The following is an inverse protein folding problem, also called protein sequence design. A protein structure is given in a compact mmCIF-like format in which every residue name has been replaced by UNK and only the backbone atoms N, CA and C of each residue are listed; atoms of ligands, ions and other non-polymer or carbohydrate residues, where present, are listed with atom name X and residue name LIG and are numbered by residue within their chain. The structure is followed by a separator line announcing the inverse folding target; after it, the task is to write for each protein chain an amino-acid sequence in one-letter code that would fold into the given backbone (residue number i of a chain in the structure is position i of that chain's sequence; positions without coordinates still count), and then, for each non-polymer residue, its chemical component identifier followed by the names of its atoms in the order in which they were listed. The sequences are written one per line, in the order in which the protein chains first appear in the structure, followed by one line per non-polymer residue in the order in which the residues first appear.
data_IF_040112332728
#
_entry.id   IF_040112332728
#
_cell.length_a   1.000
_cell.length_b   1.000
_cell.length_c   1.000
_cell.angle_alpha   90.00
_cell.angle_beta   90.00
_cell.angle_gamma   90.00
#
_symmetry.space_group_name_H-M   'P 1'
#
loop_
_entity.id
_entity.type
_entity.pdbx_description
1 polymer ?
#
# COMPACT_ATOMS: atom_id res chain seq x y z
N UNK A 1 2.30 -4.35 31.12
CA UNK A 1 3.66 -4.81 30.62
C UNK A 1 3.88 -4.01 29.15
N UNK A 2 4.55 -3.01 29.20
CA UNK A 2 4.71 -2.74 27.73
C UNK A 2 4.96 -3.18 26.47
N UNK A 3 5.02 -3.03 25.18
CA UNK A 3 5.69 -4.04 23.87
C UNK A 3 6.42 -2.83 23.70
N UNK A 4 7.80 -3.67 23.52
CA UNK A 4 8.72 -2.57 23.09
C UNK A 4 9.88 -3.12 21.69
N UNK A 5 10.29 -2.40 21.31
CA UNK A 5 11.46 -2.96 20.34
C UNK A 5 12.78 -3.06 20.42
N UNK A 6 12.72 -2.58 22.08
CA UNK A 6 14.13 -2.14 22.39
C UNK A 6 15.67 -3.35 22.15
N UNK A 7 14.82 -4.50 22.21
CA UNK A 7 15.38 -5.67 21.73
C UNK A 7 16.45 -5.75 20.74
N UNK A 8 16.18 -5.06 19.90
CA UNK A 8 16.15 -5.14 18.59
C UNK A 8 17.17 -3.75 18.41
N UNK A 9 17.07 -2.89 19.35
CA UNK A 9 18.95 -2.00 19.62
C UNK A 9 19.93 -2.61 19.29
N UNK A 10 21.04 -1.86 18.30
CA UNK A 10 22.08 -1.91 18.37
C UNK A 10 22.80 -2.10 19.95
N UNK A 11 23.55 -3.46 20.21
CA UNK A 11 23.99 -3.65 21.22
C UNK A 11 23.28 -4.81 22.40
N UNK A 12 21.67 -4.41 21.78
CA UNK A 12 20.77 -5.43 22.32
C UNK A 12 20.91 -7.17 21.94
N UNK A 13 20.32 -8.07 22.64
CA UNK A 13 20.99 -8.99 22.71
C UNK A 13 19.92 -10.13 21.20
N UNK A 14 18.79 -8.96 20.41
CA UNK A 14 17.99 -9.46 19.47
C UNK A 14 18.33 -8.42 18.76
N UNK A 15 19.05 -7.86 18.26
CA UNK A 15 19.32 -6.85 17.13
C UNK A 15 19.84 -7.85 15.93
N UNK A 16 20.60 -9.13 15.94
CA UNK A 16 20.88 -10.04 14.78
C UNK A 16 19.60 -10.44 14.25
N UNK A 17 18.47 -10.66 15.39
CA UNK A 17 17.43 -11.32 14.34
C UNK A 17 16.51 -10.36 13.61
N UNK A 18 16.97 -8.99 13.53
CA UNK A 18 16.45 -7.80 12.98
C UNK A 18 16.80 -8.05 11.11
N UNK A 19 15.71 -8.15 10.23
CA UNK A 19 15.96 -8.97 8.67
C UNK A 19 16.93 -7.56 8.46
N UNK A 20 17.82 -7.61 7.52
CA UNK A 20 18.52 -6.68 6.75
C UNK A 20 17.38 -6.18 5.58
N UNK A 21 16.61 -6.38 5.49
CA UNK A 21 15.82 -6.11 4.16
C UNK A 21 14.53 -5.28 5.02
N UNK A 22 14.70 -4.85 6.33
CA UNK A 22 14.17 -3.87 6.78
C UNK A 22 14.32 -2.58 7.23
N UNK A 23 13.88 -1.58 6.72
CA UNK A 23 14.43 -0.30 6.47
C UNK A 23 13.85 0.50 7.59
N UNK A 24 15.27 1.09 8.16
CA UNK A 24 16.05 1.51 9.03
C UNK A 24 16.48 2.99 9.14
N UNK A 25 16.29 4.17 8.83
CA UNK A 25 16.60 5.45 8.22
C UNK A 25 16.38 6.34 8.90
N UNK A 26 15.90 6.49 9.73
CA UNK A 26 16.04 7.58 11.07
C UNK A 26 17.56 8.05 11.31
N UNK A 27 17.73 9.37 11.14
CA UNK A 27 19.01 9.87 10.89
C UNK A 27 18.89 9.69 13.27
N UNK A 28 19.95 9.40 13.30
CA UNK A 28 20.40 9.25 14.57
C UNK A 28 19.65 8.16 15.57
N UNK A 29 18.44 7.91 14.67
CA UNK A 29 17.32 6.75 15.61
C UNK A 29 17.90 5.56 16.16
N UNK A 30 17.41 5.12 17.32
CA UNK A 30 17.59 3.01 17.41
C UNK A 30 16.91 2.41 16.52
N UNK A 31 16.79 1.43 16.98
CA UNK A 31 15.94 0.82 15.28
C UNK A 31 14.48 0.70 16.16
N UNK A 32 14.52 0.70 18.44
CA UNK A 32 13.38 1.05 18.82
C UNK A 32 12.56 2.45 18.64
N UNK A 33 13.13 3.34 18.00
CA UNK A 33 12.79 4.96 17.88
C UNK A 33 12.62 5.08 15.68
N UNK A 34 13.09 3.90 15.40
CA UNK A 34 13.29 3.93 13.90
C UNK A 34 11.81 3.31 13.13
N UNK A 35 11.75 2.25 14.41
CA UNK A 35 9.80 1.08 13.99
C UNK A 35 8.73 1.89 14.40
N UNK A 36 7.87 2.14 13.07
CA UNK A 36 6.93 2.89 13.21
C UNK A 36 5.80 2.01 13.11
N UNK A 37 5.12 1.60 14.06
CA UNK A 37 3.59 0.43 13.97
C UNK A 37 2.43 1.91 14.02
N UNK A 38 1.98 0.76 13.08
CA UNK A 38 0.66 1.64 12.02
C UNK A 38 -0.75 1.28 12.41
N UNK A 39 -1.01 -0.07 11.73
CA UNK A 39 -1.85 -1.45 11.99
C UNK A 39 -1.56 -2.53 12.60
N UNK A 40 -3.10 -2.98 13.02
CA UNK A 40 -2.91 -4.13 13.91
C UNK A 40 -4.09 -5.28 13.32
N UNK A 41 -3.72 -6.48 13.32
CA UNK A 41 -4.44 -7.66 12.91
C UNK A 41 -4.37 -8.81 14.53
N UNK A 42 -5.35 -9.49 14.66
CA UNK A 42 -5.10 -10.38 15.90
C UNK A 42 -5.35 -11.84 15.19
N UNK A 43 -4.39 -12.94 15.22
CA UNK A 43 -4.63 -14.32 14.79
C UNK A 43 -6.02 -14.95 15.32
N UNK A 44 -6.69 -15.96 14.65
CA UNK A 44 -7.99 -16.23 15.33
C UNK A 44 -7.83 -16.94 16.52
N UNK A 45 -6.66 -17.75 16.73
CA UNK A 45 -6.84 -18.03 18.32
C UNK A 45 -6.55 -16.77 19.25
N UNK A 46 -5.81 -15.81 19.14
CA UNK A 46 -5.89 -14.15 20.08
C UNK A 46 -4.48 -14.90 20.44
N UNK A 47 -3.17 -15.97 20.07
CA UNK A 47 -2.54 -16.00 20.46
C UNK A 47 -1.52 -14.87 19.97
N UNK A 48 -1.48 -14.39 18.78
CA UNK A 48 -0.68 -13.53 18.02
C UNK A 48 -1.00 -12.09 17.85
N UNK A 49 -0.62 -11.36 17.51
CA UNK A 49 -0.96 -10.19 16.64
C UNK A 49 0.28 -9.87 15.47
N UNK A 50 -0.28 -9.16 14.46
CA UNK A 50 0.49 -8.72 13.23
C UNK A 50 0.12 -7.14 13.35
N UNK A 51 1.51 -6.61 13.08
CA UNK A 51 1.49 -4.95 13.09
C UNK A 51 2.27 -4.70 12.08
N UNK A 52 1.36 -3.71 10.88
CA UNK A 52 2.60 -2.86 10.12
C UNK A 52 2.96 -1.84 10.38
N UNK A 53 4.54 -1.82 9.67
CA UNK A 53 5.81 -1.11 10.13
C UNK A 53 5.74 -0.75 8.69
N UNK A 54 4.81 0.67 7.89
CA UNK A 54 4.72 0.59 6.82
C UNK A 54 5.77 1.62 6.16
N UNK A 55 6.16 2.59 6.76
CA UNK A 55 7.68 2.97 6.37
C UNK A 55 8.84 2.11 6.19
N UNK A 56 9.14 1.15 7.41
CA UNK A 56 9.95 0.13 7.60
C UNK A 56 9.84 -1.29 6.76
N UNK A 57 8.81 -0.78 5.79
CA UNK A 57 8.75 -1.97 4.80
C UNK A 57 8.74 -3.45 5.90
N UNK A 58 7.96 -3.40 6.78
CA UNK A 58 8.28 -4.65 7.75
C UNK A 58 6.90 -5.22 8.27
N UNK A 59 6.12 -6.28 8.72
CA UNK A 59 5.57 -6.90 10.07
C UNK A 59 6.11 -7.44 10.98
N UNK A 60 5.64 -6.96 12.32
CA UNK A 60 5.93 -7.58 13.32
C UNK A 60 4.95 -8.38 14.00
N UNK A 61 5.60 -9.31 14.26
CA UNK A 61 4.89 -10.30 15.11
C UNK A 61 4.70 -10.82 16.48
N UNK A 62 3.85 -10.43 17.59
CA UNK A 62 3.85 -10.19 18.62
C UNK A 62 2.93 -10.98 19.14
N UNK A 63 3.68 -12.04 19.96
CA UNK A 63 2.93 -12.88 21.50
C UNK A 63 1.78 -12.14 22.08
N UNK A 64 0.90 -12.30 22.30
CA UNK A 64 -0.17 -11.81 23.19
C UNK A 64 -0.12 -12.46 24.54
N UNK A 65 0.27 -13.71 24.62
CA UNK A 65 0.25 -14.08 26.13
C UNK A 65 1.46 -13.82 26.79
N UNK A 66 2.61 -13.77 26.00
CA UNK A 66 4.03 -13.31 26.56
C UNK A 66 4.22 -11.64 26.48
N UNK A 67 3.44 -11.30 25.57
CA UNK A 67 3.51 -9.26 25.64
C UNK A 67 4.65 -9.31 24.74
N UNK A 68 5.43 -9.89 24.02
CA UNK A 68 6.65 -9.69 23.29
C UNK A 68 6.12 -9.88 21.88
N UNK A 69 7.25 -8.84 21.00
CA UNK A 69 7.58 -8.93 19.66
C UNK A 69 8.39 -10.07 19.72
N UNK A 70 7.60 -11.23 18.95
CA UNK A 70 8.79 -12.37 18.61
C UNK A 70 9.28 -12.59 17.33
N UNK A 71 8.88 -11.89 16.49
CA UNK A 71 9.26 -11.94 15.13
C UNK A 71 9.40 -10.23 14.27
N UNK A 72 10.20 -9.89 13.58
CA UNK A 72 9.99 -9.00 12.52
C UNK A 72 10.15 -9.43 10.99
N UNK A 73 9.74 -9.45 10.10
CA UNK A 73 9.30 -9.74 9.05
C UNK A 73 9.67 -8.86 7.68
N UNK A 74 10.83 -8.81 7.22
CA UNK A 74 10.66 -7.74 5.92
C UNK A 74 10.16 -8.30 5.12
N UNK A 75 9.34 -7.55 4.03
CA UNK A 75 8.21 -7.81 2.99
C UNK A 75 8.82 -8.24 1.48
N UNK A 76 10.11 -7.41 1.53
CA UNK A 76 11.10 -7.85 0.40
C UNK A 76 10.58 -6.72 -0.57
N UNK A 77 10.67 -6.75 -2.24
CA UNK A 77 10.29 -5.97 -3.28
C UNK A 77 9.86 -6.49 -4.15
N UNK A 78 8.59 -6.05 -4.76
CA UNK A 78 8.32 -6.14 -6.51
C UNK A 78 9.17 -5.36 -7.06
N UNK A 79 9.40 -6.39 -8.26
CA UNK A 79 10.33 -6.38 -9.19
C UNK A 79 9.28 -5.65 -10.55
N UNK A 80 9.42 -4.49 -10.52
CA UNK A 80 8.66 -4.13 -11.66
C UNK A 80 9.07 -3.54 -13.06
N UNK A 81 10.41 -4.74 -13.29
CA UNK A 81 10.57 -4.85 -15.00
C UNK A 81 10.10 -6.59 -15.21
N UNK A 82 9.19 -6.87 -14.47
CA UNK A 82 8.34 -7.82 -14.88
C UNK A 82 6.62 -7.39 -15.38
N UNK A 83 6.22 -8.12 -16.51
CA UNK A 83 4.83 -7.79 -17.52
C UNK A 83 3.89 -7.89 -15.90
N UNK A 84 3.50 -8.68 -15.31
CA UNK A 84 2.87 -9.02 -14.07
C UNK A 84 2.74 -7.62 -13.48
N UNK A 85 4.06 -7.11 -13.38
CA UNK A 85 4.06 -5.95 -12.46
C UNK A 85 4.13 -4.33 -13.02
N UNK A 86 4.05 -4.53 -14.01
CA UNK A 86 3.97 -3.25 -15.20
C UNK A 86 3.62 -2.23 -14.41
N UNK A 87 3.90 -0.90 -14.43
CA UNK A 87 3.12 0.34 -13.61
C UNK A 87 3.20 1.55 -14.96
N UNK A 88 2.44 2.54 -14.40
CA UNK A 88 2.29 3.53 -15.44
C UNK A 88 3.62 4.65 -14.26
N UNK A 89 4.50 5.24 -14.43
CA UNK A 89 5.72 5.70 -13.79
C UNK A 89 5.90 7.06 -14.15
N UNK A 90 4.84 8.01 -14.87
CA UNK A 90 4.79 9.32 -15.77
C UNK A 90 3.45 9.76 -15.73
N UNK A 91 3.18 11.46 -14.89
CA UNK A 91 1.93 12.08 -15.10
C UNK A 91 2.34 13.06 -16.06
N UNK A 92 3.41 13.05 -16.70
CA UNK A 92 4.11 13.97 -18.25
C UNK A 92 3.76 13.17 -19.67
N UNK A 93 3.57 12.62 -19.73
CA UNK A 93 3.61 11.75 -21.14
C UNK A 93 2.31 11.77 -22.11
N UNK A 94 1.29 12.28 -21.04
CA UNK A 94 -0.18 12.58 -21.46
C UNK A 94 -1.04 11.50 -22.37
N UNK A 95 -0.44 10.14 -21.62
CA UNK A 95 -1.40 8.91 -22.20
C UNK A 95 -1.12 8.03 -20.76
N UNK A 96 -2.13 6.60 -20.73
CA UNK A 96 -1.53 5.94 -20.09
C UNK A 96 -0.86 4.48 -20.59
N UNK A 97 0.44 4.54 -20.19
CA UNK A 97 1.72 3.98 -20.57
C UNK A 97 2.37 2.93 -19.38
N UNK A 98 1.14 2.38 -18.93
CA UNK A 98 1.47 1.34 -17.89
C UNK A 98 2.45 0.27 -19.03
N UNK A 99 3.86 -0.05 -18.25
CA UNK A 99 4.88 -0.49 -18.72
C UNK A 99 5.86 -1.08 -17.70
N UNK A 100 7.06 -2.43 -18.09
CA UNK A 100 7.77 -2.83 -17.26
C UNK A 100 9.37 -1.65 -17.28
N UNK A 101 9.57 -1.98 -16.38
CA UNK A 101 10.85 -0.98 -15.78
C UNK A 101 11.97 -2.51 -14.83
N UNK A 102 12.64 -2.85 -15.62
CA UNK A 102 13.68 -3.22 -15.20
C UNK A 102 14.69 -2.75 -14.57
N UNK A 103 15.21 -2.94 -12.93
CA UNK A 103 16.05 -2.73 -11.79
C UNK A 103 15.79 -1.31 -11.19
N UNK A 104 14.12 -0.91 -11.40
CA UNK A 104 12.67 -0.74 -10.80
C UNK A 104 11.95 -1.65 -9.87
N UNK A 105 11.91 -1.16 -8.20
CA UNK A 105 11.02 -1.83 -7.51
C UNK A 105 10.12 -0.82 -6.90
N UNK A 106 8.70 -1.82 -6.55
CA UNK A 106 8.17 -1.10 -5.20
C UNK A 106 8.16 -1.75 -3.79
N UNK A 107 8.20 -1.20 -3.08
CA UNK A 107 8.19 -1.56 -1.43
C UNK A 107 6.73 -1.90 -1.17
N UNK A 108 6.49 -2.71 -0.22
CA UNK A 108 5.59 -3.44 -0.09
C UNK A 108 4.69 -2.15 0.90
N UNK A 109 5.12 -1.66 2.26
CA UNK A 109 4.51 -0.94 2.68
C UNK A 109 2.92 -0.78 2.80
N UNK A 110 2.93 -1.53 3.49
CA UNK A 110 1.56 -1.91 3.84
C UNK A 110 1.21 -0.76 5.04
N UNK A 111 0.40 -0.30 4.96
CA UNK A 111 -0.56 0.43 5.56
C UNK A 111 -1.94 -0.66 6.67
N UNK A 112 -2.66 -0.34 6.47
CA UNK A 112 -4.18 -1.37 6.57
C UNK A 112 -3.69 -2.81 6.60
N UNK A 113 -3.71 -3.41 7.41
CA UNK A 113 -3.84 -5.19 7.16
C UNK A 113 -4.45 -5.58 8.54
N UNK A 114 -5.39 -6.92 7.47
CA UNK A 114 -6.15 -7.50 8.08
C UNK A 114 -6.07 -9.09 7.96
N UNK A 115 -6.67 -9.71 9.62
CA UNK A 115 -6.32 -11.32 9.43
C UNK A 115 -7.59 -11.75 8.94
N UNK A 116 -7.41 -13.67 8.42
CA UNK A 116 -8.33 -14.24 8.74
C UNK A 116 -7.66 -15.70 8.84
N UNK A 117 -8.44 -16.87 8.69
CA UNK A 117 -7.88 -17.90 9.07
C UNK A 117 -9.01 -18.91 8.15
N UNK A 118 -8.15 -20.19 7.42
CA UNK A 118 -8.75 -21.27 6.44
C UNK A 118 -8.08 -22.54 7.41
N UNK A 119 -9.29 -23.46 7.75
CA UNK A 119 -8.18 -24.27 8.45
C UNK A 119 -7.75 -24.56 9.19
N UNK A 120 -7.85 -23.44 9.83
CA UNK A 120 -6.98 -22.83 11.69
C UNK A 120 -5.04 -22.72 10.89
N UNK A 121 -4.79 -22.19 9.99
CA UNK A 121 -4.11 -21.68 9.68
C UNK A 121 -4.57 -19.76 9.55
N UNK A 122 -3.48 -18.83 9.98
CA UNK A 122 -3.64 -17.82 9.60
C UNK A 122 -3.34 -16.94 8.77
N UNK A 123 -3.80 -16.33 7.64
CA UNK A 123 -3.46 -15.20 6.97
C UNK A 123 -3.34 -13.58 7.25
N UNK A 124 -2.08 -12.83 6.69
CA UNK A 124 -2.30 -11.87 6.63
C UNK A 124 -2.77 -11.04 5.22
N UNK A 125 -3.58 -10.18 5.33
CA UNK A 125 -3.78 -9.17 3.45
C UNK A 125 -3.43 -7.86 4.26
N UNK A 126 -2.72 -7.19 3.01
CA UNK A 126 -2.07 -6.16 3.04
C UNK A 126 -2.63 -4.93 1.94
N UNK A 127 -3.18 -3.92 2.46
CA UNK A 127 -2.82 -3.30 1.96
C UNK A 127 -1.75 -2.02 1.41
N UNK A 128 -1.42 -2.30 0.31
CA UNK A 128 0.16 -2.23 0.11
C UNK A 128 0.17 -0.15 -0.60
N UNK A 129 0.10 0.52 -0.18
CA UNK A 129 -0.18 1.86 0.13
C UNK A 129 1.49 2.43 -0.20
N UNK A 130 2.02 2.60 0.64
CA UNK A 130 3.26 3.14 0.31
C UNK A 130 3.44 4.71 1.26
N UNK A 131 4.66 4.70 2.14
CA UNK A 131 4.56 5.93 2.88
C UNK A 131 6.27 6.13 2.69
N UNK A 132 6.13 7.60 2.71
CA UNK A 132 7.72 8.13 2.70
C UNK A 132 8.28 8.30 4.31
N UNK A 133 9.68 8.04 4.82
CA UNK A 133 10.07 8.92 6.11
C UNK A 133 9.82 10.47 5.56
N UNK A 134 9.07 11.24 5.80
CA UNK A 134 9.22 12.48 5.90
C UNK A 134 8.98 13.39 7.31
N UNK A 135 10.03 14.02 7.69
CA UNK A 135 10.02 15.10 8.80
C UNK A 135 10.62 16.54 8.28
N UNK A 136 10.52 17.53 9.54
CA UNK A 136 11.21 18.96 9.48
C UNK A 136 12.61 18.29 9.62
N UNK A 137 12.99 18.90 8.68
CA UNK A 137 14.38 18.49 8.52
C UNK A 137 15.25 17.25 7.42
N UNK A 138 14.50 16.19 7.32
CA UNK A 138 14.83 15.37 6.47
C UNK A 138 13.56 14.01 5.60
N UNK A 139 14.09 14.01 4.71
CA UNK A 139 13.03 13.30 3.83
C UNK A 139 13.86 12.36 3.10
N UNK A 140 13.79 11.10 3.12
CA UNK A 140 14.33 10.18 2.27
C UNK A 140 13.78 10.27 0.67
N UNK A 141 12.55 11.20 0.12
CA UNK A 141 11.64 10.94 -0.77
C UNK A 141 12.96 11.68 -2.07
N UNK A 142 13.03 11.36 -3.07
CA UNK A 142 13.35 12.02 -4.20
C UNK A 142 12.45 11.83 -5.11
N UNK A 143 13.03 12.49 -6.57
CA UNK A 143 12.62 12.65 -7.95
C UNK A 143 13.35 11.58 -8.43
N UNK A 144 13.43 10.67 -9.02
CA UNK A 144 14.44 9.03 -9.75
C UNK A 144 15.32 10.27 -10.55
N UNK A 145 14.98 11.09 -11.33
CA UNK A 145 16.15 12.34 -11.85
C UNK A 145 16.43 12.59 -11.35
N UNK A 146 16.57 12.91 -9.94
CA UNK A 146 18.13 13.10 -9.43
C UNK A 146 18.36 12.48 -8.41
N UNK A 147 18.66 11.24 -8.86
CA UNK A 147 18.95 10.08 -8.43
C UNK A 147 20.80 9.97 -9.39
N UNK A 148 21.61 9.28 -8.78
CA UNK A 148 22.88 9.08 -9.45
C UNK A 148 22.98 7.40 -9.62
N UNK A 149 22.96 7.09 -10.93
CA UNK A 149 22.44 5.82 -11.43
C UNK A 149 24.26 5.36 -11.73
N UNK A 150 24.06 3.92 -11.26
CA UNK A 150 25.33 3.33 -11.98
C UNK A 150 25.44 3.67 -13.16
N UNK A 151 26.27 3.57 -14.07
CA UNK A 151 26.57 3.40 -15.86
C UNK A 151 25.35 2.63 -16.51
N UNK A 152 25.79 1.55 -16.28
CA UNK A 152 25.29 0.30 -16.92
C UNK A 152 23.64 0.39 -16.31
N UNK A 153 23.01 0.56 -15.24
CA UNK A 153 21.93 0.86 -15.02
C UNK A 153 21.01 0.69 -15.91
N UNK A 154 19.85 -0.10 -15.75
CA UNK A 154 19.13 -0.38 -17.51
C UNK A 154 17.91 1.27 -17.77
N UNK A 155 17.87 2.07 -16.56
CA UNK A 155 17.11 3.32 -16.52
C UNK A 155 18.09 4.65 -16.65
N UNK A 156 19.22 4.25 -16.69
CA UNK A 156 19.82 5.28 -16.56
C UNK A 156 19.60 6.40 -18.16
N UNK A 157 18.86 6.26 -18.87
CA UNK A 157 18.11 7.28 -19.42
C UNK A 157 16.82 7.29 -19.29
N UNK A 158 15.90 6.91 -18.79
CA UNK A 158 14.57 7.37 -18.56
C UNK A 158 14.38 7.81 -17.55
N UNK A 159 14.91 7.63 -16.09
CA UNK A 159 15.13 8.69 -15.42
C UNK A 159 15.72 10.07 -15.77
N UNK A 160 15.97 10.71 -16.99
CA UNK A 160 16.87 11.68 -17.14
C UNK A 160 15.09 12.23 -17.92
N UNK A 161 14.41 11.25 -18.45
CA UNK A 161 13.40 11.80 -19.09
C UNK A 161 11.92 11.61 -18.22
N UNK A 162 11.46 13.02 -17.80
CA UNK A 162 10.06 13.31 -17.22
C UNK A 162 9.01 12.73 -17.47
N UNK A 163 8.78 12.37 -18.93
CA UNK A 163 7.58 11.42 -19.81
C UNK A 163 7.74 10.06 -19.09
N UNK A 164 9.07 9.11 -18.69
CA UNK A 164 9.18 7.77 -18.37
C UNK A 164 9.64 7.99 -16.84
N UNK A 165 10.70 7.31 -16.73
CA UNK A 165 10.85 7.41 -14.70
C UNK A 165 11.67 8.59 -14.10
N UNK A 166 11.57 9.59 -14.74
CA UNK A 166 12.19 11.32 -13.99
C UNK A 166 11.75 11.50 -12.98
N UNK A 167 10.62 11.26 -12.59
CA UNK A 167 9.31 11.39 -12.46
C UNK A 167 8.78 11.50 -11.18
N UNK A 168 9.19 9.11 -11.22
CA UNK A 168 8.66 8.65 -10.10
C UNK A 168 9.46 9.00 -8.94
N UNK A 169 8.37 9.18 -7.80
CA UNK A 169 8.65 9.27 -6.41
C UNK A 169 9.54 7.88 -5.86
N UNK A 170 10.84 8.62 -5.45
CA UNK A 170 11.95 7.05 -4.96
C UNK A 170 12.36 7.06 -3.63
N UNK A 171 13.17 6.06 -2.66
CA UNK A 171 13.26 6.54 -1.90
C UNK A 171 15.30 6.85 -2.28
N UNK A 172 15.52 7.47 -1.27
CA UNK A 172 17.40 7.32 -1.59
C UNK A 172 17.59 6.66 -0.24
N UNK A 173 17.08 6.07 0.74
CA UNK A 173 17.75 5.64 1.74
C UNK A 173 18.35 3.99 1.83
N UNK A 174 17.71 3.21 0.28
CA UNK A 174 18.55 2.01 -0.15
C UNK A 174 18.59 2.37 -1.39
N UNK A 175 19.19 1.24 -1.97
CA UNK A 175 19.20 1.08 -3.85
C UNK A 175 21.21 0.97 -3.96
N UNK A 176 22.02 1.47 -3.40
CA UNK A 176 23.11 1.43 -3.60
C UNK A 176 23.55 -0.49 -3.02
N UNK A 177 23.77 -1.07 -3.32
CA UNK A 177 24.43 -2.48 -3.18
C UNK A 177 25.07 -2.88 -2.67
N UNK A 178 26.47 -2.09 -3.88
CA UNK A 178 27.92 -2.25 -3.90
C UNK A 178 28.50 -1.32 -2.75
N UNK A 179 27.77 -0.12 -1.94
CA UNK A 179 28.48 1.18 -1.16
C UNK A 179 29.37 1.86 -1.89
N UNK A 180 29.25 1.87 -3.38
CA UNK A 180 29.92 2.64 -3.86
C UNK A 180 29.61 4.31 -3.68
N UNK A 181 28.49 4.76 -3.93
CA UNK A 181 27.57 5.84 -3.14
C UNK A 181 26.82 6.59 -4.85
N UNK A 182 26.63 5.51 -5.59
CA UNK A 182 25.47 5.56 -6.62
C UNK A 182 24.37 4.06 -6.51
N UNK A 183 23.65 4.60 -7.29
CA UNK A 183 22.12 3.50 -6.81
C UNK A 183 22.39 2.24 -8.24
N UNK A 184 22.83 1.06 -7.67
CA UNK A 184 22.01 0.03 -8.52
C UNK A 184 20.58 -0.18 -8.62
N UNK A 185 19.70 -0.15 -8.25
CA UNK A 185 17.99 -0.28 -7.87
C UNK A 185 17.36 0.75 -7.49
N UNK A 186 16.43 0.78 -8.18
CA UNK A 186 15.16 1.99 -8.14
C UNK A 186 14.56 1.95 -7.14
N UNK A 187 14.19 2.10 -6.29
CA UNK A 187 13.29 1.42 -4.83
C UNK A 187 12.11 2.83 -4.90
N UNK A 188 10.45 2.81 -5.40
CA UNK A 188 9.54 3.31 -5.26
C UNK A 188 8.68 3.03 -3.60
N UNK A 189 7.88 3.84 -3.75
CA UNK A 189 6.76 3.87 -2.54
C UNK A 189 5.34 3.21 -3.01
N UNK A 190 5.18 1.90 -2.21
CA UNK A 190 3.75 1.00 -2.27
C UNK A 190 4.09 0.42 -3.50
N UNK A 191 3.54 -0.51 -3.51
CA UNK A 191 3.46 -1.80 -4.60
C UNK A 191 2.55 -2.12 -5.68
N UNK A 192 1.42 -0.92 -5.03
CA UNK A 192 0.32 -0.76 -6.15
C UNK A 192 -0.32 -2.02 -6.43
N UNK A 193 -1.03 -2.65 -5.35
CA UNK A 193 -1.19 -3.62 -5.30
C UNK A 193 -2.00 -4.10 -4.04
N UNK A 194 -2.69 -5.38 -3.48
CA UNK A 194 -2.71 -5.61 -2.46
C UNK A 194 -1.97 -7.15 -2.38
N UNK A 195 -1.60 -7.69 -0.81
CA UNK A 195 -0.73 -8.53 -1.09
C UNK A 195 -1.51 -9.60 0.21
N UNK A 196 -1.37 -11.21 -0.31
CA UNK A 196 -1.35 -12.30 1.27
C UNK A 196 -0.68 -12.71 1.81
N UNK A 197 -0.19 -12.93 2.88
CA UNK A 197 1.06 -13.48 3.60
C UNK A 197 0.61 -14.39 4.57
N UNK A 198 1.44 -15.54 4.88
CA UNK A 198 1.39 -16.77 5.59
C UNK A 198 1.26 -16.05 7.32
N UNK A 199 0.95 -16.80 8.43
CA UNK A 199 1.11 -15.84 9.91
C UNK A 199 3.20 -15.98 9.95
N UNK A 200 3.77 -16.42 9.38
CA UNK A 200 5.58 -16.38 9.33
C UNK A 200 5.87 -15.25 8.30
N UNK A 201 4.90 -14.44 7.30
CA UNK A 201 4.95 -13.56 7.11
C UNK A 201 5.31 -14.35 5.46
N UNK A 202 5.72 -15.05 4.79
CA UNK A 202 6.23 -15.64 3.34
C UNK A 202 4.60 -14.93 2.55
N UNK A 203 5.43 -14.63 1.48
CA UNK A 203 3.71 -13.86 0.20
C UNK A 203 3.30 -15.46 0.04
N UNK A 204 2.04 -15.49 -0.45
CA UNK A 204 1.59 -16.52 -0.76
C UNK A 204 0.89 -16.19 -1.83
N UNK A 205 0.26 -14.85 -2.06
CA UNK A 205 -0.23 -13.78 -3.38
C UNK A 205 0.30 -12.16 -3.50
N UNK A 206 0.43 -12.06 -4.57
CA UNK A 206 -0.11 -10.40 -4.51
C UNK A 206 -1.14 -10.15 -6.17
N UNK A 207 -1.66 -9.33 -6.08
CA UNK A 207 -2.50 -9.00 -6.89
C UNK A 207 -1.37 -8.51 -8.56
N UNK A 208 -0.10 -8.15 -8.35
CA UNK A 208 0.69 -7.74 -9.60
C UNK A 208 0.21 -6.15 -9.62
N UNK A 209 -0.02 -6.19 -11.43
CA UNK A 209 -0.36 -4.87 -11.75
C UNK A 209 -2.27 -4.93 -12.03
N UNK A 210 -3.00 -5.88 -11.11
CA UNK A 210 -4.31 -5.64 -11.51
C UNK A 210 -4.76 -3.99 -11.66
N UNK A 211 -4.08 -3.31 -10.15
CA UNK A 211 -4.93 -2.09 -10.00
C UNK A 211 -4.87 -0.90 -11.09
N UNK A 212 -3.95 -0.71 -11.66
CA UNK A 212 -3.19 -0.21 -12.91
C UNK A 212 -3.98 -0.48 -13.91
N UNK A 213 -4.47 -1.69 -14.22
CA UNK A 213 -4.84 -1.98 -15.17
C UNK A 213 -6.74 -1.93 -15.04
N UNK A 214 -7.21 -2.28 -14.28
CA UNK A 214 -7.90 -2.45 -13.84
C UNK A 214 -8.87 -0.42 -13.37
N UNK A 215 -8.13 0.22 -13.50
CA UNK A 215 -8.25 1.46 -12.94
C UNK A 215 -8.05 2.00 -14.53
N UNK A 216 -7.19 1.62 -15.45
CA UNK A 216 -6.82 1.74 -16.29
C UNK A 216 -8.59 2.15 -17.29
N UNK A 217 -8.39 0.90 -17.67
CA UNK A 217 -9.77 -0.06 -18.50
C UNK A 217 -10.84 0.93 -17.67
N UNK A 218 -11.20 0.79 -16.76
CA UNK A 218 -12.66 1.37 -16.19
C UNK A 218 -13.03 3.24 -16.13
N UNK A 219 -11.75 3.61 -15.52
CA UNK A 219 -11.61 5.24 -15.99
C UNK A 219 -10.83 5.55 -16.94
N UNK A 220 -10.35 4.62 -17.38
CA UNK A 220 -9.78 5.97 -18.85
C UNK A 220 -8.45 6.70 -18.51
N UNK A 221 -8.64 7.95 -19.23
CA UNK A 221 -7.92 9.92 -18.71
C UNK A 221 -8.45 9.96 -17.12
N UNK A 222 -9.19 9.46 -16.43
CA UNK A 222 -9.31 9.51 -15.07
C UNK A 222 -8.67 8.46 -13.50
N UNK A 223 -8.08 7.50 -14.63
CA UNK A 223 -6.73 6.86 -14.17
C UNK A 223 -5.85 7.81 -13.39
N UNK A 224 -5.50 7.02 -12.19
CA UNK A 224 -4.38 7.71 -11.05
C UNK A 224 -4.49 8.61 -10.77
N UNK A 225 -5.93 9.33 -10.63
CA UNK A 225 -6.42 10.67 -10.13
C UNK A 225 -6.10 10.68 -8.93
N UNK A 226 -5.27 12.21 -8.16
CA UNK A 226 -5.68 12.50 -7.16
C UNK A 226 -6.92 13.04 -6.37
N UNK A 227 -7.19 12.34 -5.36
CA UNK A 227 -8.53 12.74 -4.53
C UNK A 227 -8.82 14.27 -3.95
N UNK A 228 -7.66 15.24 -4.01
CA UNK A 228 -7.58 16.67 -3.95
C UNK A 228 -8.50 17.24 -5.21
N UNK A 229 -8.23 16.80 -6.21
CA UNK A 229 -8.86 17.62 -7.36
C UNK A 229 -9.05 15.95 -8.90
N UNK A 230 -10.45 16.39 -9.71
CA UNK A 230 -10.33 15.66 -10.93
C UNK A 230 -9.35 16.12 -11.98
N UNK A 231 -8.28 15.70 -12.33
CA UNK A 231 -6.94 16.24 -13.23
C UNK A 231 -6.80 15.19 -14.12
N UNK A 232 -7.24 13.66 -13.94
CA UNK A 232 -6.16 11.98 -14.25
C UNK A 232 -4.97 12.46 -14.53
N UNK A 233 -4.43 11.32 -14.29
CA UNK A 233 -2.74 10.90 -14.15
C UNK A 233 -2.14 11.78 -13.63
N UNK A 234 -2.82 11.69 -12.51
CA UNK A 234 -1.46 12.77 -11.63
C UNK A 234 -1.06 12.32 -10.24
N UNK A 235 -1.00 10.90 -9.97
CA UNK A 235 -0.72 9.96 -9.08
C UNK A 235 0.57 9.12 -9.60
N UNK A 236 0.76 8.86 -11.34
CA UNK A 236 1.22 7.75 -11.62
C UNK A 236 3.02 8.00 -11.39
N UNK A 237 3.13 9.37 -11.30
CA UNK A 237 4.21 9.35 -11.06
C UNK A 237 4.72 9.26 -9.05
N UNK A 238 4.22 9.08 -8.46
CA UNK A 238 3.87 8.90 -7.20
C UNK A 238 3.33 7.15 -6.66
N UNK A 239 2.52 6.96 -5.93
CA UNK A 239 2.06 5.57 -5.42
C UNK A 239 0.79 5.05 -6.21
N UNK A 240 0.25 5.48 -7.48
CA UNK A 240 -0.08 5.21 -8.61
C UNK A 240 -2.10 5.15 -7.69
N UNK A 241 -2.17 4.08 -8.15
CA UNK A 241 -3.97 3.65 -7.17
C UNK A 241 -4.41 3.94 -6.38
N UNK A 242 -2.90 2.95 -5.05
CA UNK A 242 -2.41 4.10 -3.84
C UNK A 242 -3.67 3.11 -3.32
N UNK A 243 -3.68 1.66 -3.08
CA UNK A 243 -4.68 1.10 -1.85
C UNK A 243 -4.21 1.31 -0.50
N UNK A 244 -5.02 1.42 0.35
CA UNK A 244 -4.98 2.25 1.64
C UNK A 244 -6.17 1.54 2.68
N UNK A 245 -7.66 1.79 2.66
CA UNK A 245 -8.19 0.89 3.57
C UNK A 245 -8.43 -0.79 3.31
N UNK A 246 -9.10 -1.64 4.34
CA UNK A 246 -8.50 -2.70 3.88
C UNK A 246 -9.98 -3.24 5.16
N UNK A 247 -10.94 -3.98 4.38
CA UNK A 247 -11.86 -4.86 4.94
C UNK A 247 -11.93 -6.68 4.56
N UNK A 248 -11.87 -7.74 5.54
CA UNK A 248 -12.22 -8.55 5.10
C UNK A 248 -13.71 -8.95 5.36
N UNK A 249 -14.47 -9.85 4.51
CA UNK A 249 -15.75 -10.37 4.93
C UNK A 249 -15.92 -11.65 4.46
N UNK A 250 -17.12 -12.80 5.20
CA UNK A 250 -17.18 -13.66 4.78
C UNK A 250 -18.89 -13.65 3.76
N UNK A 251 -19.21 -14.07 2.80
CA UNK A 251 -20.29 -14.21 2.29
C UNK A 251 -21.01 -15.62 1.91
N UNK A 252 -21.37 -16.30 2.22
CA UNK A 252 -22.18 -17.36 2.29
C UNK A 252 -20.91 -18.50 1.87
N UNK A 253 -20.24 -18.30 2.76
CA UNK A 253 -18.80 -19.47 2.65
C UNK A 253 -17.39 -19.56 2.27
N UNK A 254 -17.79 -17.87 1.48
CA UNK A 254 -16.55 -17.38 0.35
C UNK A 254 -16.03 -15.99 1.14
N UNK A 255 -15.01 -16.07 1.50
CA UNK A 255 -13.82 -14.63 2.07
C UNK A 255 -13.77 -13.82 1.12
N UNK A 256 -13.98 -12.53 0.99
CA UNK A 256 -13.41 -11.42 0.37
C UNK A 256 -12.42 -10.73 0.85
N UNK A 257 -11.73 -9.77 0.30
CA UNK A 257 -11.26 -8.54 0.34
C UNK A 257 -11.79 -6.78 -0.33
N UNK A 258 -11.72 -6.09 0.73
CA UNK A 258 -12.51 -5.28 -0.16
C UNK A 258 -11.27 -4.37 0.50
N UNK A 259 -10.48 -3.33 -0.50
CA UNK A 259 -9.72 -3.14 -1.04
C UNK A 259 -9.83 -1.61 -1.36
N UNK A 260 -9.62 -0.40 -0.61
CA UNK A 260 -10.09 0.95 -0.75
C UNK A 260 -8.90 1.12 -1.50
N UNK A 261 -9.15 2.53 -2.63
CA UNK A 261 -8.04 3.27 -3.38
C UNK A 261 -8.57 4.48 -3.27
N UNK A 262 -6.70 5.07 -2.15
CA UNK A 262 -7.54 6.46 -1.25
C UNK A 262 -7.46 7.31 -1.97
N UNK A 263 -6.38 7.21 -3.39
CA UNK A 263 -6.35 8.55 -4.21
C UNK A 263 -7.65 8.53 -5.32
N UNK A 264 -7.37 7.39 -6.13
CA UNK A 264 -8.46 7.22 -7.49
C UNK A 264 -9.81 7.04 -6.68
N UNK A 265 -10.00 6.51 -5.22
CA UNK A 265 -11.32 6.49 -4.88
C UNK A 265 -11.50 4.88 -5.64
N UNK A 266 -13.41 4.69 -4.92
CA UNK A 266 -13.46 3.35 -5.17
C UNK A 266 -12.71 2.47 -4.23
N UNK A 267 -13.19 0.86 -4.36
CA UNK A 267 -12.43 0.26 -3.65
C UNK A 267 -12.44 -1.66 -4.49
N UNK A 268 -11.81 -1.85 -4.85
CA UNK A 268 -11.73 -3.37 -5.34
C UNK A 268 -11.86 -4.35 -4.33
N UNK A 269 -12.81 -5.47 -5.33
CA UNK A 269 -13.51 -6.56 -4.63
C UNK A 269 -12.67 -7.83 -4.81
N UNK A 270 -12.01 -8.53 -4.11
CA UNK A 270 -11.13 -10.34 -4.73
C UNK A 270 -12.11 -10.94 -3.55
N UNK A 271 -11.94 -12.13 -4.09
CA UNK A 271 -12.45 -13.35 -3.80
C UNK A 271 -10.94 -13.53 -2.74
N UNK A 272 -11.10 -14.31 -1.96
CA UNK A 272 -9.33 -14.84 -0.99
C UNK A 272 -10.00 -16.29 -0.25
N UNK A 273 -10.85 -16.80 -0.87
CA UNK A 273 -11.51 -18.29 -0.53
C UNK A 273 -10.15 -19.15 -0.48
N UNK A 274 -9.25 -18.90 -1.26
CA UNK A 274 -8.24 -19.87 -1.57
C UNK A 274 -7.00 -18.86 -1.90
N UNK A 275 -6.55 -18.39 -1.02
CA UNK A 275 -5.15 -17.10 -0.60
C UNK A 275 -4.13 -17.50 -1.91
N UNK A 276 -3.79 -18.56 -2.37
CA UNK A 276 -2.71 -18.77 -3.30
C UNK A 276 -3.63 -18.57 -4.73
N UNK A 277 -4.91 -18.22 -4.78
CA UNK A 277 -5.69 -18.06 -6.32
C UNK A 277 -6.54 -17.15 -6.28
N UNK A 278 -6.21 -16.33 -5.30
CA UNK A 278 -7.15 -15.49 -5.27
C UNK A 278 -7.21 -14.36 -6.54
N UNK A 279 -8.55 -14.23 -6.94
CA UNK A 279 -8.72 -13.22 -8.36
C UNK A 279 -10.11 -12.15 -8.26
N UNK A 280 -9.82 -11.23 -8.82
CA UNK A 280 -10.39 -9.97 -8.93
C UNK A 280 -12.20 -10.38 -8.92
N UNK A 281 -13.37 -9.84 -8.68
CA UNK A 281 -15.08 -10.11 -8.61
C UNK A 281 -15.26 -8.65 -9.36
N UNK A 282 -14.83 -7.36 -8.86
CA UNK A 282 -15.44 -5.85 -9.00
C UNK A 282 -14.40 -4.45 -8.39
N UNK A 283 -14.98 -3.42 -9.46
CA UNK A 283 -14.08 -2.25 -8.68
C UNK A 283 -15.60 -1.12 -8.61
N UNK A 284 -15.89 -0.79 -7.56
CA UNK A 284 -16.72 -0.27 -7.30
C UNK A 284 -16.28 1.04 -6.81
N UNK A 285 -16.57 2.23 -7.56
CA UNK A 285 -16.45 3.60 -8.09
C UNK A 285 -17.78 4.72 -7.81
N UNK A 286 -17.40 5.31 -6.21
CA UNK A 286 -18.45 6.43 -6.68
C UNK A 286 -18.06 7.47 -6.51
N UNK A 287 -17.69 8.00 -7.07
CA UNK A 287 -16.49 9.54 -8.34
C UNK A 287 -17.12 9.49 -9.67
N UNK A 288 -17.03 11.26 -9.52
CA UNK A 288 -18.00 11.73 -10.66
C UNK A 288 -16.76 12.55 -10.95
N UNK A 289 -16.02 12.12 -12.10
CA UNK A 289 -14.60 13.06 -12.32
C UNK A 289 -14.86 14.51 -13.16
N UNK A 290 -16.50 14.57 -13.46
CA UNK A 290 -16.43 15.53 -14.19
C UNK A 290 -16.31 17.16 -13.88
N UNK A 291 -17.37 17.36 -12.19
CA UNK A 291 -16.95 18.65 -11.54
C UNK A 291 -15.66 19.01 -10.97
N UNK A 292 -15.64 20.29 -11.34
CA UNK A 292 -13.97 20.64 -11.04
C UNK A 292 -14.10 20.88 -9.09
N UNK A 293 -12.94 20.64 -8.67
CA UNK A 293 -12.97 21.04 -7.04
C UNK A 293 -11.15 21.35 -6.64
N UNK A 294 -10.92 21.69 -5.72
CA UNK A 294 -9.33 21.47 -5.07
C UNK A 294 -9.68 21.52 -3.53
N UNK A 295 -8.87 20.79 -2.67
CA UNK A 295 -8.71 20.46 -1.63
C UNK A 295 -7.00 21.05 -1.24
N UNK A 296 -6.70 21.72 -0.31
CA UNK A 296 -5.18 21.58 -0.61
C UNK A 296 -5.27 22.01 1.00
N UNK A 297 -4.23 21.20 1.91
CA UNK A 297 -4.04 20.98 3.57
C UNK A 297 -5.41 20.76 4.17
N UNK A 298 -6.37 20.08 3.38
CA UNK A 298 -7.95 19.85 4.06
C UNK A 298 -8.72 21.20 4.27
N UNK A 299 -8.29 22.16 3.39
CA UNK A 299 -8.58 23.65 3.17
C UNK A 299 -9.29 23.24 1.84
N UNK A 300 -11.28 23.61 1.56
CA UNK A 300 -11.56 23.60 -0.29
C UNK A 300 -11.11 24.95 -0.68
N UNK A 301 -10.39 24.75 -1.48
CA UNK A 301 -9.76 26.10 -2.24
C UNK A 301 -10.89 26.21 -3.39
N UNK A 302 -11.39 25.44 -4.29
CA UNK A 302 -12.15 25.93 -5.39
C UNK A 302 -12.98 24.47 -5.08
N UNK A 303 -14.59 24.43 -5.70
CA UNK A 303 -15.60 23.77 -5.82
C UNK A 303 -16.50 22.92 -4.59
N UNK A 304 -16.98 21.92 -4.76
CA UNK A 304 -17.54 21.48 -3.47
C UNK A 304 -16.93 20.28 -3.61
N UNK A 305 -16.29 19.20 -2.80
CA UNK A 305 -15.76 17.92 -3.18
C UNK A 305 -16.51 16.64 -2.81
N UNK A 306 -18.13 17.39 -1.96
CA UNK A 306 -18.89 16.04 -1.95
C UNK A 306 -20.10 16.07 -3.38
N UNK A 307 -19.31 17.28 -4.43
CA UNK A 307 -20.20 17.33 -5.71
C UNK A 307 -19.96 15.88 -6.79
N UNK A 308 -18.55 15.77 -6.10
CA UNK A 308 -18.23 14.71 -7.02
C UNK A 308 -18.29 12.93 -6.23
N UNK A 309 -18.87 12.58 -5.17
CA UNK A 309 -19.22 11.88 -4.78
C UNK A 309 -18.16 11.17 -3.75
N UNK A 310 -17.62 10.06 -3.44
CA UNK A 310 -16.54 9.54 -2.66
C UNK A 310 -15.30 9.95 -2.41
N UNK A 311 -14.39 10.37 -2.00
CA UNK A 311 -13.12 10.35 -2.38
C UNK A 311 -12.91 10.34 -0.85
N UNK A 312 -11.29 9.62 -0.85
CA UNK A 312 -9.89 9.04 0.43
C UNK A 312 -10.85 7.99 0.85
N UNK A 313 -11.38 6.61 0.32
CA UNK A 313 -11.62 5.47 1.14
C UNK A 313 -10.55 5.47 2.07
N UNK A 314 -10.65 5.39 3.52
CA UNK A 314 -9.71 5.60 4.65
C UNK A 314 -9.70 4.34 5.89
N UNK A 315 -11.27 4.53 6.19
CA UNK A 315 -11.90 3.31 7.04
C UNK A 315 -12.50 2.55 6.65
N UNK A 316 -12.45 1.37 6.66
CA UNK A 316 -13.46 -0.03 5.93
C UNK A 316 -13.98 -0.95 7.15
N UNK A 317 -14.88 -0.99 7.07
CA UNK A 317 -15.19 -2.36 7.75
C UNK A 317 -16.87 -2.82 7.05
N UNK A 318 -16.79 -3.95 7.52
CA UNK A 318 -17.30 -5.11 6.85
C UNK A 318 -18.40 -5.81 7.90
N UNK A 319 -19.63 -5.75 7.84
CA UNK A 319 -20.97 -5.84 8.74
C UNK A 319 -21.71 -7.54 7.99
N UNK A 320 -21.38 -8.84 8.80
CA UNK A 320 -21.86 -9.64 8.62
C UNK A 320 -23.48 -9.52 8.65
N UNK A 321 -24.13 -10.71 7.80
CA UNK A 321 -25.75 -11.14 7.62
C UNK A 321 -26.45 -10.70 8.78
N UNK A 322 -26.19 -11.60 9.64
CA UNK A 322 -26.56 -11.54 11.24
C UNK A 322 -26.96 -10.40 12.14
N UNK A 323 -25.42 -9.76 11.86
CA UNK A 323 -25.30 -8.23 12.64
C UNK A 323 -26.40 -7.00 11.81
N UNK A 324 -26.35 -7.45 10.35
CA UNK A 324 -26.98 -6.66 9.49
C UNK A 324 -28.35 -6.02 10.25
N UNK A 325 -28.94 -4.59 9.98
CA UNK A 325 -29.98 -4.14 10.64
C UNK A 325 -31.41 -4.83 9.15
N UNK A 326 -31.07 -5.00 8.13
CA UNK A 326 -31.75 -5.14 6.95
C UNK A 326 -31.48 -6.99 6.72
N UNK A 327 -30.53 -7.92 7.66
CA UNK A 327 -30.27 -9.20 6.96
C UNK A 327 -29.72 -9.58 5.74
N UNK A 328 -28.40 -8.17 5.78
CA UNK A 328 -27.99 -8.46 4.16
C UNK A 328 -25.86 -7.97 4.82
N UNK A 329 -25.21 -8.53 4.21
CA UNK A 329 -24.17 -8.39 4.28
C UNK A 329 -23.97 -6.71 3.62
N UNK A 330 -22.91 -6.38 5.31
CA UNK A 330 -22.69 -4.52 4.45
C UNK A 330 -21.74 -4.17 5.13
N UNK A 331 -20.44 -3.29 3.47
CA UNK A 331 -19.98 -2.73 3.75
C UNK A 331 -19.93 -1.11 4.13
N UNK A 332 -18.95 -0.84 5.55
CA UNK A 332 -19.21 0.48 5.55
C UNK A 332 -17.76 1.22 5.00
N UNK A 333 -17.84 2.32 4.48
CA UNK A 333 -16.67 2.71 4.63
C UNK A 333 -16.68 4.56 4.39
N UNK A 334 -15.59 4.66 5.35
CA UNK A 334 -15.30 6.24 5.66
C UNK A 334 -14.54 7.00 4.64
N UNK A 335 -14.92 7.70 3.95
CA UNK A 335 -13.96 8.53 2.81
C UNK A 335 -14.16 9.99 3.55
N UNK A 336 -12.51 10.15 4.05
CA UNK A 336 -11.64 11.04 4.56
C UNK A 336 -11.80 12.78 3.86
N UNK A 337 -11.52 12.76 2.44
CA UNK A 337 -11.61 14.12 1.70
C UNK A 337 -12.62 14.64 1.27
N UNK A 338 -13.94 13.63 1.26
CA UNK A 338 -15.24 14.01 1.06
C UNK A 338 -16.30 14.33 2.41
N UNK A 339 -16.11 13.84 3.44
CA UNK A 339 -16.32 13.95 4.68
C UNK A 339 -17.72 12.82 4.87
N UNK A 340 -17.64 12.01 3.78
CA UNK A 340 -18.92 11.02 3.91
C UNK A 340 -18.52 9.52 4.59
N UNK A 341 -19.73 8.96 5.02
CA UNK A 341 -20.08 7.54 5.56
C UNK A 341 -20.91 7.07 4.31
N UNK A 342 -20.19 5.90 3.53
CA UNK A 342 -21.34 5.16 2.80
C UNK A 342 -21.53 3.67 3.18
N UNK A 343 -22.89 3.49 3.00
CA UNK A 343 -23.15 2.04 3.31
C UNK A 343 -23.38 1.07 2.21
N UNK A 344 -22.73 0.09 1.62
CA UNK A 344 -22.92 -0.29 0.48
C UNK A 344 -23.47 -1.75 0.85
N UNK A 345 -24.73 -2.32 0.55
CA UNK A 345 -25.18 -3.50 1.05
C UNK A 345 -24.75 -4.19 -0.33
N UNK A 346 -23.87 -5.47 0.01
CA UNK A 346 -23.35 -6.28 -1.14
C UNK A 346 -24.51 -7.16 -1.25
N UNK A 347 -24.91 -7.80 -2.54
CA UNK A 347 -25.52 -8.72 -3.25
C UNK A 347 -24.46 -9.47 -3.77
N UNK A 348 -24.98 -10.70 -4.29
CA UNK A 348 -24.08 -11.64 -5.09
C UNK A 348 -23.94 -11.50 -6.59
#
# INVERSE_FOLDING_TARGET
MNITFNDFDIHSSRHNELPKGVKINGPKSSVSQDLEPEYIAVSHDNSQAFVSLQENNAIAIINLKSHRVENIVDLGSKHYGLTKNAIDASDKDGKINIQSYAGVYGLYQPDTIASYSIDGADFIVTANEGDARNYIGFSEEVRAGKLTLDKNHPQFNAIQDKKQLGRLKVTTSIGDTDNDGDIDKIYSYGSRSFSIWDAQGKQVFDSGNDFERITADRLSIDFNNHNSKNKGDNRSDDKGPEPEALALGEIKGRQYAFIGLERTSGFMIYDITVPQQAYFVDYIVNRNFTPKFEVENGVITKGDPRAVGDLGPEGMTFITEDKSPNGKPLLLVANEVSGTTVVYQLKR
#
